data_IF_454237784457
#
_entry.id   IF_454237784457
#
_cell.length_a   1.000
_cell.length_b   1.000
_cell.length_c   1.000
_cell.angle_alpha   90.00
_cell.angle_beta   90.00
_cell.angle_gamma   90.00
#
_symmetry.space_group_name_H-M   'P 1'
#
loop_
_entity.id
_entity.type
_entity.pdbx_description
1 polymer ?
#
# COMPACT_ATOMS: atom_id res chain seq x y z
N UNK A 1 17.97 -3.19 33.79
CA UNK A 1 18.39 -5.01 32.81
C UNK A 1 17.80 -3.70 31.35
N UNK A 2 18.64 -3.66 30.32
CA UNK A 2 18.33 -3.25 28.84
C UNK A 2 17.45 -4.17 28.39
N UNK A 3 16.88 -4.95 27.75
CA UNK A 3 16.45 -5.84 26.96
C UNK A 3 16.43 -5.06 25.67
N UNK A 4 17.84 -5.36 24.74
CA UNK A 4 17.84 -4.62 23.66
C UNK A 4 16.72 -5.12 22.56
N UNK A 5 16.79 -4.76 21.30
CA UNK A 5 15.97 -5.13 20.42
C UNK A 5 15.90 -6.57 19.89
N UNK A 6 14.78 -7.61 20.53
CA UNK A 6 14.89 -8.89 19.72
C UNK A 6 14.72 -8.76 18.52
N UNK A 7 15.86 -9.11 18.03
CA UNK A 7 15.47 -9.03 16.37
C UNK A 7 14.63 -10.51 16.18
N UNK A 8 13.42 -10.40 15.82
CA UNK A 8 12.78 -11.69 15.49
C UNK A 8 13.00 -11.85 13.87
N UNK A 9 12.92 -13.63 13.96
CA UNK A 9 13.45 -14.22 12.75
C UNK A 9 12.40 -13.95 11.86
N UNK A 10 12.29 -14.63 10.52
CA UNK A 10 11.69 -14.55 10.05
C UNK A 10 10.23 -14.97 9.87
N UNK A 11 9.53 -14.16 9.75
CA UNK A 11 7.64 -14.76 10.54
C UNK A 11 7.05 -15.62 9.49
N UNK A 12 6.44 -16.69 9.75
CA UNK A 12 5.92 -17.26 8.72
C UNK A 12 4.62 -16.60 8.80
N UNK A 13 3.96 -16.22 7.50
CA UNK A 13 2.79 -15.35 6.94
C UNK A 13 1.72 -15.87 7.08
N UNK A 14 1.39 -17.69 7.43
CA UNK A 14 0.73 -18.62 7.90
C UNK A 14 0.52 -18.19 9.43
N UNK A 15 1.23 -17.77 10.05
CA UNK A 15 0.87 -17.24 11.48
C UNK A 15 0.30 -15.61 11.24
N UNK A 16 0.67 -15.16 10.96
CA UNK A 16 0.05 -14.10 10.56
C UNK A 16 -1.31 -13.93 10.05
N UNK A 17 -1.66 -14.84 8.86
CA UNK A 17 -3.24 -15.23 8.69
C UNK A 17 -3.66 -15.25 9.80
N UNK A 18 -3.83 -16.63 10.56
CA UNK A 18 -3.99 -17.57 11.48
C UNK A 18 -4.83 -16.03 12.52
N UNK A 19 -3.68 -15.44 13.08
CA UNK A 19 -3.91 -14.59 13.57
C UNK A 19 -5.07 -13.22 13.19
N UNK A 20 -4.72 -12.73 11.94
CA UNK A 20 -5.43 -11.85 11.70
C UNK A 20 -7.24 -12.33 11.25
N UNK A 21 -7.22 -13.56 11.01
CA UNK A 21 -8.54 -14.63 10.77
C UNK A 21 -9.12 -14.28 11.89
N UNK A 22 -8.37 -14.84 13.17
CA UNK A 22 -8.95 -15.13 14.48
C UNK A 22 -9.84 -13.68 14.89
N UNK A 23 -8.57 -12.83 14.96
CA UNK A 23 -8.76 -11.62 14.95
C UNK A 23 -10.28 -10.89 14.55
N UNK A 24 -10.04 -11.02 13.13
CA UNK A 24 -11.60 -10.93 12.39
C UNK A 24 -12.82 -11.37 12.58
N UNK A 25 -12.54 -12.78 13.20
CA UNK A 25 -13.68 -13.98 13.40
C UNK A 25 -14.20 -13.60 14.42
N UNK A 26 -13.16 -12.55 15.53
CA UNK A 26 -13.50 -11.91 17.04
C UNK A 26 -14.48 -10.84 17.34
N UNK A 27 -14.09 -9.72 16.31
CA UNK A 27 -15.06 -8.75 15.97
C UNK A 27 -15.78 -8.64 14.85
N UNK A 28 -16.13 -9.62 14.03
CA UNK A 28 -17.24 -9.04 13.19
C UNK A 28 -18.18 -10.38 13.34
N UNK A 29 -17.62 -11.28 13.95
CA UNK A 29 -18.39 -12.58 14.15
C UNK A 29 -18.64 -13.59 12.96
N UNK A 30 -18.02 -13.28 11.72
CA UNK A 30 -17.82 -13.63 9.81
C UNK A 30 -16.61 -13.92 10.16
N UNK A 31 -16.46 -14.79 8.81
CA UNK A 31 -15.37 -15.67 8.83
C UNK A 31 -14.69 -14.63 7.15
N UNK A 32 -13.80 -14.09 7.29
CA UNK A 32 -12.98 -13.52 5.99
C UNK A 32 -13.39 -14.23 4.72
N UNK A 33 -13.21 -13.71 3.50
CA UNK A 33 -13.56 -14.25 2.06
C UNK A 33 -12.01 -14.05 1.18
N UNK A 34 -10.95 -13.48 1.90
CA UNK A 34 -9.82 -13.43 0.98
C UNK A 34 -9.11 -12.66 1.82
N UNK A 35 -8.37 -12.72 1.23
CA UNK A 35 -6.23 -11.68 1.94
C UNK A 35 -5.42 -11.38 1.12
N UNK A 36 -4.83 -10.80 1.63
CA UNK A 36 -3.69 -10.24 0.76
C UNK A 36 -1.84 -10.26 1.33
N UNK A 37 -1.28 -9.94 1.17
CA UNK A 37 0.05 -9.55 1.87
C UNK A 37 0.77 -9.13 0.76
N UNK A 38 1.14 -8.37 1.74
CA UNK A 38 2.77 -7.53 1.13
C UNK A 38 4.10 -7.07 2.07
N UNK A 39 4.71 -7.42 1.26
CA UNK A 39 6.60 -7.32 2.29
C UNK A 39 6.57 -6.11 2.38
N UNK A 40 7.70 -5.83 3.33
CA UNK A 40 8.18 -4.31 3.97
C UNK A 40 9.21 -4.40 2.45
N UNK A 41 9.63 -3.40 2.54
CA UNK A 41 10.84 -2.04 1.39
C UNK A 41 11.48 -2.03 2.35
N UNK A 42 12.73 -1.93 1.79
CA UNK A 42 14.42 -1.67 2.08
C UNK A 42 15.22 -1.02 0.94
N UNK A 43 14.96 0.54 0.90
CA UNK A 43 16.07 0.75 -0.11
C UNK A 43 17.62 0.60 0.35
N UNK A 44 18.04 0.00 -0.59
CA UNK A 44 19.36 -0.36 -0.49
C UNK A 44 20.38 0.91 -1.39
N UNK A 45 20.04 1.80 -2.34
CA UNK A 45 20.57 2.90 -2.98
C UNK A 45 19.81 3.67 -3.17
N UNK A 46 19.85 5.35 -3.45
CA UNK A 46 19.09 6.21 -3.86
C UNK A 46 18.08 7.06 -2.70
N UNK A 47 18.87 6.36 -1.36
CA UNK A 47 17.98 7.21 -0.32
C UNK A 47 18.54 8.57 0.24
N UNK A 48 17.99 9.88 -0.53
CA UNK A 48 17.78 10.97 -0.30
C UNK A 48 16.77 11.94 -0.28
N UNK A 49 16.15 12.26 0.12
CA UNK A 49 14.77 12.46 0.46
C UNK A 49 14.05 14.08 -0.46
N UNK A 50 14.85 14.16 -1.49
CA UNK A 50 14.56 15.33 -2.03
C UNK A 50 14.94 15.19 -3.77
N UNK A 51 16.00 14.28 -4.59
CA UNK A 51 16.54 14.47 -5.74
C UNK A 51 16.66 12.96 -6.36
N UNK A 52 16.47 11.98 -5.59
CA UNK A 52 16.61 10.53 -6.58
C UNK A 52 15.65 9.61 -6.86
N UNK A 53 14.70 9.77 -8.25
CA UNK A 53 13.69 9.15 -8.32
C UNK A 53 13.73 8.08 -8.86
N UNK A 54 15.38 7.64 -8.59
CA UNK A 54 16.13 5.94 -9.23
C UNK A 54 16.15 5.29 -7.89
N UNK A 55 15.75 4.58 -7.37
CA UNK A 55 16.01 3.42 -6.47
C UNK A 55 16.73 2.03 -6.64
N UNK A 56 17.80 1.69 -5.89
CA UNK A 56 17.32 -0.26 -5.99
C UNK A 56 17.44 -0.57 -4.53
N UNK A 57 16.32 -1.29 -4.45
CA UNK A 57 15.22 -1.56 -3.32
C UNK A 57 15.08 -3.17 -2.88
N UNK A 58 14.85 -4.17 -2.17
CA UNK A 58 14.53 -4.98 -1.73
C UNK A 58 13.62 -5.12 -0.96
N UNK A 59 12.94 -6.59 -1.36
CA UNK A 59 11.53 -6.63 -0.05
C UNK A 59 12.50 -7.60 0.60
N UNK A 60 12.04 -7.05 2.03
CA UNK A 60 12.26 -8.52 3.25
C UNK A 60 11.34 -9.59 3.85
N UNK A 61 11.78 -9.86 4.67
CA UNK A 61 10.97 -11.37 5.31
C UNK A 61 10.18 -10.68 6.74
N UNK A 62 9.62 -8.83 6.31
CA UNK A 62 8.52 -8.67 7.11
C UNK A 62 7.38 -8.57 6.45
N UNK A 63 6.21 -8.58 7.00
CA UNK A 63 5.21 -8.31 5.70
C UNK A 63 3.77 -7.83 6.93
N UNK A 64 2.32 -7.01 5.90
CA UNK A 64 1.71 -6.66 6.30
C UNK A 64 0.72 -7.54 5.65
N UNK A 65 -0.08 -8.28 6.63
CA UNK A 65 -1.06 -9.12 6.06
C UNK A 65 -2.23 -8.74 6.69
N UNK A 66 -3.70 -8.56 5.42
CA UNK A 66 -4.74 -7.74 5.41
C UNK A 66 -6.27 -9.54 5.07
N UNK A 67 -6.77 -9.64 6.06
CA UNK A 67 -7.73 -10.44 5.54
C UNK A 67 -9.34 -9.33 5.73
N UNK A 68 -9.87 -10.10 4.90
CA UNK A 68 -11.27 -9.08 4.92
C UNK A 68 -12.50 -9.77 4.02
N UNK A 69 -13.69 -8.70 3.88
CA UNK A 69 -15.12 -9.42 3.35
C UNK A 69 -15.78 -8.33 2.82
N UNK A 70 -15.79 -8.80 2.07
CA UNK A 70 -17.43 -7.37 1.05
C UNK A 70 -18.85 -7.72 1.64
N UNK A 71 -19.03 -6.63 1.53
CA UNK A 71 -20.72 -5.96 2.28
C UNK A 71 -21.13 -5.14 0.47
N UNK A 72 -21.25 -5.96 -0.52
CA UNK A 72 -22.32 -5.62 -1.50
C UNK A 72 -23.43 -3.89 -1.05
N UNK A 73 -23.94 -4.16 0.11
CA UNK A 73 -25.49 -3.56 0.56
C UNK A 73 -24.79 -2.90 1.63
N UNK A 74 -23.77 -2.50 1.85
CA UNK A 74 -23.08 -2.19 2.94
C UNK A 74 -22.34 -0.93 2.68
N UNK A 75 -22.76 0.48 2.92
CA UNK A 75 -21.85 1.69 2.72
C UNK A 75 -20.76 2.29 3.45
N UNK A 76 -20.35 1.06 4.18
CA UNK A 76 -19.27 1.21 5.20
C UNK A 76 -18.46 0.38 5.42
N UNK A 77 -16.90 1.05 5.52
CA UNK A 77 -16.10 0.23 5.84
C UNK A 77 -15.29 0.22 6.85
N UNK A 78 -15.46 -1.04 7.64
CA UNK A 78 -14.60 -1.49 8.88
C UNK A 78 -13.30 -1.97 8.76
N UNK A 79 -12.40 -1.32 9.49
CA UNK A 79 -10.36 -1.68 9.05
C UNK A 79 -10.21 -1.63 10.85
N UNK A 80 -10.00 -2.81 11.14
CA UNK A 80 -9.34 -2.88 12.51
C UNK A 80 -8.11 -3.94 12.51
N UNK A 81 -6.84 -2.98 13.01
CA UNK A 81 -5.61 -3.84 13.46
C UNK A 81 -5.41 -4.58 14.61
N UNK A 82 -4.44 -5.84 14.63
CA UNK A 82 -4.18 -6.30 15.32
C UNK A 82 -3.51 -6.35 16.79
N UNK A 83 -3.11 -5.02 16.47
CA UNK A 83 -2.39 -3.90 17.15
C UNK A 83 -2.79 -3.32 18.05
N UNK A 84 -4.89 -2.93 17.52
CA UNK A 84 -5.09 -1.93 18.49
C UNK A 84 -6.72 -2.92 18.76
N UNK A 85 -6.84 -2.29 19.61
CA UNK A 85 -8.56 -2.42 19.96
C UNK A 85 -9.74 -1.84 19.36
N UNK A 86 -9.12 -0.61 18.93
CA UNK A 86 -10.38 0.14 18.45
C UNK A 86 -10.46 -0.02 16.61
N UNK A 87 -11.72 -0.73 16.29
CA UNK A 87 -12.16 -0.51 15.19
C UNK A 87 -12.47 0.80 14.46
N UNK A 88 -11.99 1.22 13.22
CA UNK A 88 -11.92 2.18 12.79
C UNK A 88 -13.30 1.79 11.45
N UNK A 89 -14.51 2.60 11.76
CA UNK A 89 -15.39 2.57 10.81
C UNK A 89 -15.20 4.03 9.82
N UNK A 90 -15.66 3.93 8.72
CA UNK A 90 -15.56 5.39 8.13
C UNK A 90 -17.22 4.69 6.61
N UNK A 91 -17.84 5.99 6.17
CA UNK A 91 -18.82 5.78 5.14
C UNK A 91 -17.60 5.47 3.64
N UNK A 92 -18.36 4.54 2.96
CA UNK A 92 -17.53 4.65 1.72
C UNK A 92 -17.67 5.82 1.07
N UNK A 93 -16.27 6.06 0.41
CA UNK A 93 -16.15 7.83 -0.17
C UNK A 93 -16.36 7.77 -1.57
N UNK A 94 -17.40 8.65 -1.65
CA UNK A 94 -17.99 9.21 -2.89
C UNK A 94 -16.96 9.60 -3.98
N UNK A 95 -17.27 9.91 -5.30
CA UNK A 95 -16.43 9.90 -6.22
C UNK A 95 -16.64 11.35 -6.48
N UNK A 96 -17.29 12.28 -6.04
CA UNK A 96 -18.23 13.35 -5.91
C UNK A 96 -17.39 13.97 -4.62
N UNK A 97 -16.49 13.59 -3.64
CA UNK A 97 -16.06 13.72 -2.47
C UNK A 97 -15.00 14.66 -2.28
N UNK A 98 -15.07 15.85 -2.55
CA UNK A 98 -13.76 16.90 -2.39
C UNK A 98 -12.64 16.73 -1.50
N UNK A 99 -11.44 16.94 -2.01
CA UNK A 99 -10.63 16.54 -1.02
C UNK A 99 -11.15 16.87 0.60
N UNK A 100 -10.99 15.96 1.45
CA UNK A 100 -10.99 16.18 2.95
C UNK A 100 -9.95 17.05 3.41
N UNK A 101 -10.07 18.18 3.11
CA UNK A 101 -9.39 18.85 3.83
C UNK A 101 -10.26 19.44 4.90
N UNK A 102 -9.68 18.88 5.61
CA UNK A 102 -10.05 18.51 7.24
C UNK A 102 -9.98 20.16 7.78
N UNK A 103 -10.55 20.96 7.86
CA UNK A 103 -11.18 22.25 7.88
C UNK A 103 -10.58 21.49 10.24
N UNK A 104 -9.09 22.06 10.42
CA UNK A 104 -9.27 21.35 11.72
C UNK A 104 -10.07 21.85 12.67
N UNK A 105 -10.70 22.58 12.37
CA UNK A 105 -11.58 22.84 13.55
C UNK A 105 -13.05 22.74 13.73
N UNK A 106 -13.95 21.53 12.95
CA UNK A 106 -15.01 20.90 12.87
C UNK A 106 -15.24 19.94 12.66
N UNK A 107 -14.39 19.26 12.67
CA UNK A 107 -14.52 17.74 12.81
C UNK A 107 -13.92 17.18 14.28
N UNK A 108 -15.57 17.06 15.60
CA UNK A 108 -14.97 16.47 16.76
C UNK A 108 -14.89 15.06 16.68
N UNK A 109 -13.92 14.98 17.66
CA UNK A 109 -12.96 13.95 18.65
C UNK A 109 -12.78 12.65 17.58
N UNK A 110 -13.73 12.41 16.50
CA UNK A 110 -13.40 10.55 16.08
C UNK A 110 -12.40 10.39 14.90
N UNK A 111 -12.10 10.97 14.29
CA UNK A 111 -11.22 10.94 12.85
C UNK A 111 -9.74 11.52 13.48
N UNK A 112 -9.22 11.03 15.05
CA UNK A 112 -8.20 11.68 15.02
C UNK A 112 -6.78 10.57 14.65
N UNK A 113 -7.04 9.44 14.43
CA UNK A 113 -5.67 8.36 14.50
C UNK A 113 -5.68 8.17 12.80
N UNK A 114 -4.55 8.70 12.89
CA UNK A 114 -4.10 8.86 11.11
C UNK A 114 -3.86 8.03 9.95
N UNK A 115 -4.32 6.67 10.91
CA UNK A 115 -4.72 5.31 10.15
C UNK A 115 -5.90 5.35 9.04
N UNK A 116 -6.88 6.04 9.64
CA UNK A 116 -8.04 5.70 8.84
C UNK A 116 -8.37 6.87 7.56
N UNK A 117 -7.52 7.78 7.89
CA UNK A 117 -7.24 8.86 7.10
C UNK A 117 -6.75 7.97 5.60
N UNK A 118 -5.48 7.31 5.57
CA UNK A 118 -4.51 6.53 4.93
C UNK A 118 -5.66 5.51 4.11
N UNK A 119 -6.52 4.54 4.61
CA UNK A 119 -7.10 3.89 4.33
C UNK A 119 -8.50 4.65 3.87
N UNK A 120 -9.35 5.55 3.80
CA UNK A 120 -10.04 6.15 3.71
C UNK A 120 -9.64 6.85 1.92
N UNK A 121 -8.13 7.15 1.72
CA UNK A 121 -7.69 7.92 0.77
C UNK A 121 -7.84 7.29 -0.60
N UNK A 122 -6.81 5.94 -0.19
CA UNK A 122 -6.95 4.44 -0.80
C UNK A 122 -7.87 4.08 -1.22
N UNK A 123 -9.04 3.95 -1.02
CA UNK A 123 -10.76 3.94 -1.13
C UNK A 123 -10.86 4.30 -2.19
N UNK A 124 -11.10 5.54 -1.97
CA UNK A 124 -11.22 6.96 -2.73
C UNK A 124 -10.18 6.58 -3.93
N UNK A 125 -8.90 6.69 -4.23
CA UNK A 125 -8.13 7.22 -5.39
C UNK A 125 -8.30 5.65 -5.82
N UNK A 126 -8.77 5.06 -5.70
CA UNK A 126 -8.80 3.77 -6.25
C UNK A 126 -10.22 3.81 -7.10
N UNK A 127 -11.45 4.07 -6.40
CA UNK A 127 -12.56 4.52 -6.96
C UNK A 127 -12.28 5.21 -8.62
N UNK A 128 -11.78 6.68 -8.08
CA UNK A 128 -10.94 6.95 -9.08
C UNK A 128 -10.77 6.30 -10.64
N UNK A 129 -10.47 5.88 -10.70
CA UNK A 129 -9.80 5.11 -11.57
C UNK A 129 -11.22 4.01 -12.51
N UNK A 130 -11.27 4.53 -14.00
CA UNK A 130 -12.66 4.15 -14.62
C UNK A 130 -12.74 2.85 -14.48
N UNK A 131 -13.95 2.08 -14.01
CA UNK A 131 -14.59 0.82 -14.09
C UNK A 131 -14.14 0.54 -12.50
N UNK A 132 -13.60 1.40 -11.91
CA UNK A 132 -13.91 0.35 -10.35
C UNK A 132 -15.30 0.83 -9.64
N UNK A 133 -15.50 -0.25 -9.17
CA UNK A 133 -16.97 -0.16 -8.29
C UNK A 133 -16.14 -1.08 -7.15
N UNK A 134 -16.26 -0.34 -5.65
CA UNK A 134 -16.13 -0.82 -4.88
C UNK A 134 -17.32 -0.83 -3.65
N UNK A 135 -17.97 -1.69 -2.73
CA UNK A 135 -18.76 -1.33 -1.86
C UNK A 135 -18.32 -1.31 -0.75
N UNK A 136 -18.86 -1.69 0.25
CA UNK A 136 -18.21 -1.55 1.84
C UNK A 136 -17.70 -2.71 1.70
N UNK A 137 -16.67 -2.99 2.99
CA UNK A 137 -16.19 -4.19 3.64
C UNK A 137 -15.32 -4.12 4.76
N UNK A 138 -15.60 -5.01 5.22
CA UNK A 138 -14.78 -5.11 6.62
C UNK A 138 -13.28 -5.86 6.35
N UNK A 139 -12.43 -5.70 7.26
CA UNK A 139 -11.08 -5.99 6.77
C UNK A 139 -10.01 -5.80 8.55
N UNK A 140 -9.72 -7.00 8.29
CA UNK A 140 -8.30 -6.82 9.91
C UNK A 140 -6.90 -6.99 8.82
N UNK A 141 -6.01 -5.76 9.63
CA UNK A 141 -4.80 -5.79 9.66
C UNK A 141 -3.82 -5.99 10.62
N UNK A 142 -2.60 -7.10 9.68
CA UNK A 142 -2.04 -7.68 11.31
C UNK A 142 -0.89 -7.02 10.37
N UNK A 143 0.24 -6.67 11.59
CA UNK A 143 1.69 -5.74 10.29
C UNK A 143 3.23 -6.91 11.61
N UNK A 144 4.19 -7.29 10.57
CA UNK A 144 5.59 -7.16 11.49
C UNK A 144 6.14 -6.62 11.11
N UNK A 145 5.93 -5.65 10.71
CA UNK A 145 6.98 -4.32 9.67
C UNK A 145 6.80 -3.53 11.03
N UNK A 146 8.31 -3.58 11.70
CA UNK A 146 8.08 -2.29 13.07
C UNK A 146 7.98 -0.84 12.54
N UNK A 147 6.83 -0.08 13.19
CA UNK A 147 6.30 0.87 13.33
C UNK A 147 7.93 2.20 12.88
N UNK A 148 9.02 1.83 13.16
CA UNK A 148 9.86 2.59 12.39
C UNK A 148 10.78 3.26 11.08
N UNK A 149 11.02 4.16 11.10
CA UNK A 149 10.81 5.14 9.55
C UNK A 149 12.04 4.28 8.60
N UNK A 150 12.45 3.22 9.41
CA UNK A 150 13.62 2.99 8.27
C UNK A 150 12.55 1.59 7.31
N UNK A 151 11.74 1.25 7.27
CA UNK A 151 11.31 -0.10 6.80
C UNK A 151 9.65 0.17 6.34
N UNK A 152 9.45 1.15 6.39
CA UNK A 152 8.27 1.65 5.02
C UNK A 152 6.75 1.26 5.31
N UNK A 153 6.29 1.22 6.80
CA UNK A 153 5.21 0.20 6.66
C UNK A 153 3.83 0.64 6.33
N UNK A 154 3.88 2.05 5.60
CA UNK A 154 3.09 2.44 4.95
C UNK A 154 2.52 1.84 3.29
N UNK A 155 3.61 1.89 2.23
CA UNK A 155 3.70 1.49 1.58
C UNK A 155 3.29 -0.04 1.84
N UNK A 156 3.48 -1.21 2.69
CA UNK A 156 3.32 -2.51 2.51
C UNK A 156 2.18 -2.30 3.00
N UNK A 157 1.25 -1.50 4.09
CA UNK A 157 -0.13 -1.55 4.10
C UNK A 157 -1.07 -1.18 3.03
N UNK A 158 -0.54 -0.20 2.36
CA UNK A 158 -1.57 0.40 0.75
C UNK A 158 -1.37 -0.97 -0.40
N UNK A 159 -0.38 -0.98 -0.49
CA UNK A 159 -0.57 -2.43 -1.53
C UNK A 159 -1.10 -3.77 -0.80
N UNK A 160 -0.83 -3.89 0.12
CA UNK A 160 -1.96 -5.07 0.85
C UNK A 160 -3.38 -4.87 1.23
N UNK A 161 -3.71 -3.33 0.96
CA UNK A 161 -4.74 -3.30 1.18
C UNK A 161 -5.31 -3.39 -0.38
N UNK A 162 -4.66 -2.81 -1.39
CA UNK A 162 -5.23 -2.20 -2.28
C UNK A 162 -5.53 -4.01 -3.20
N UNK A 163 -4.34 -4.85 -2.94
CA UNK A 163 -4.13 -6.48 -3.51
C UNK A 163 -5.59 -6.97 -2.51
N UNK A 164 -5.67 -6.84 -1.86
CA UNK A 164 -7.34 -7.09 -1.00
C UNK A 164 -8.37 -6.96 -1.61
N UNK A 165 -8.38 -5.63 -2.40
CA UNK A 165 -9.38 -4.83 -2.94
C UNK A 165 -9.70 -5.58 -3.96
N UNK A 166 -8.75 -5.55 -4.92
CA UNK A 166 -8.57 -6.67 -6.02
C UNK A 166 -9.40 -8.11 -5.47
N UNK A 167 -8.81 -8.54 -4.30
CA UNK A 167 -9.46 -10.13 -4.61
C UNK A 167 -11.27 -9.89 -4.05
N UNK A 168 -11.23 -9.12 -3.55
CA UNK A 168 -13.17 -8.90 -3.20
C UNK A 168 -13.71 -8.42 -3.72
N UNK A 169 -13.45 -7.79 -5.00
CA UNK A 169 -13.89 -7.11 -6.25
C UNK A 169 -13.40 -7.51 -7.71
N UNK A 170 -13.21 -8.46 -7.90
CA UNK A 170 -12.41 -8.92 -8.78
C UNK A 170 -13.01 -8.21 -10.59
N UNK A 171 -14.25 -7.98 -10.38
CA UNK A 171 -15.02 -7.71 -11.58
C UNK A 171 -14.69 -5.97 -11.81
N UNK A 172 -13.93 -5.62 -10.60
CA UNK A 172 -14.02 -4.19 -11.15
C UNK A 172 -12.51 -4.03 -11.27
N UNK A 173 -12.04 -4.68 -11.03
CA UNK A 173 -10.11 -4.64 -11.28
C UNK A 173 -9.75 -5.58 -12.74
N UNK A 174 -10.57 -5.61 -13.57
CA UNK A 174 -10.59 -6.64 -14.67
C UNK A 174 -9.74 -5.61 -15.59
N UNK A 175 -10.00 -4.56 -15.87
CA UNK A 175 -9.55 -3.60 -16.88
C UNK A 175 -8.45 -3.04 -16.27
N UNK A 176 -7.86 -2.62 -14.86
CA UNK A 176 -7.41 -1.82 -14.66
C UNK A 176 -5.74 -2.77 -14.43
N UNK A 177 -4.67 -1.87 -14.47
CA UNK A 177 -3.48 -1.83 -14.45
C UNK A 177 -2.72 -2.09 -13.55
N UNK A 178 -1.83 -3.16 -12.72
CA UNK A 178 -1.27 -3.21 -11.58
C UNK A 178 -0.25 -1.66 -11.39
N UNK A 179 0.03 -1.06 -12.16
CA UNK A 179 0.77 0.26 -12.08
C UNK A 179 -0.47 1.16 -11.71
N UNK A 180 -1.87 1.23 -12.61
CA UNK A 180 -2.67 2.37 -12.07
C UNK A 180 -3.10 2.24 -10.46
N UNK A 181 -3.48 1.23 -10.23
CA UNK A 181 -3.16 0.64 -8.73
C UNK A 181 -2.29 1.11 -8.01
N UNK A 182 -1.30 1.37 -8.40
CA UNK A 182 -0.01 1.71 -7.65
C UNK A 182 0.33 3.56 -7.86
N UNK A 183 -0.04 3.79 -8.95
CA UNK A 183 -0.48 5.26 -8.76
C UNK A 183 -1.33 6.09 -7.86
N UNK A 184 -2.69 5.10 -7.74
CA UNK A 184 -3.73 5.53 -6.60
C UNK A 184 -3.15 5.64 -5.53
N UNK A 185 -2.55 4.22 -4.74
CA UNK A 185 -1.52 3.95 -3.59
C UNK A 185 -1.38 5.32 -3.40
N UNK A 186 -0.16 5.79 -4.40
CA UNK A 186 0.34 6.76 -4.01
C UNK A 186 0.28 8.62 -4.13
N UNK A 187 -1.20 8.26 -4.92
CA UNK A 187 -1.58 9.54 -4.51
C UNK A 187 -2.50 9.67 -3.27
N UNK A 188 -2.96 8.79 -2.74
CA UNK A 188 -3.48 8.13 -1.56
C UNK A 188 -2.66 8.48 -0.42
N UNK A 189 -1.20 8.19 -0.69
CA UNK A 189 -0.12 8.52 0.94
C UNK A 189 0.66 9.91 0.60
N UNK A 190 0.70 10.28 -1.27
CA UNK A 190 0.58 11.95 -0.27
C UNK A 190 -0.70 12.98 0.33
N UNK A 191 -2.24 12.31 -0.40
CA UNK A 191 -3.04 12.85 0.70
C UNK A 191 -3.32 12.22 2.11
N UNK A 192 -2.67 11.78 2.75
CA UNK A 192 -2.75 11.22 4.17
C UNK A 192 -1.09 11.89 4.76
N UNK A 193 0.03 12.42 3.74
CA UNK A 193 1.03 13.17 4.35
C UNK A 193 0.73 14.61 4.09
N UNK A 194 -0.12 15.11 3.50
CA UNK A 194 -0.57 16.61 3.78
C UNK A 194 -0.33 17.78 4.76
N UNK A 195 -0.55 16.73 5.97
CA UNK A 195 -0.13 17.62 7.14
C UNK A 195 1.24 17.54 7.30
N UNK A 196 1.81 18.19 6.94
CA UNK A 196 3.18 18.74 6.91
C UNK A 196 4.41 17.70 7.67
N UNK A 197 4.49 16.77 6.63
CA UNK A 197 5.73 15.63 6.61
C UNK A 197 6.06 15.78 5.39
N UNK A 198 7.38 15.93 4.88
CA UNK A 198 8.34 15.79 3.19
C UNK A 198 8.68 13.93 2.87
N UNK A 199 7.50 13.64 2.64
CA UNK A 199 7.71 11.95 2.44
C UNK A 199 7.47 11.96 1.08
N UNK A 200 7.22 13.06 0.13
CA UNK A 200 6.79 12.78 -1.07
C UNK A 200 7.22 12.05 -2.49
N UNK A 201 8.64 11.22 -1.89
CA UNK A 201 9.14 10.52 -3.33
C UNK A 201 9.25 8.86 -2.97
N UNK A 202 9.88 8.51 -1.55
CA UNK A 202 10.08 7.45 -1.36
C UNK A 202 9.04 6.34 -1.19
N UNK A 203 7.65 6.81 -0.99
CA UNK A 203 6.40 5.90 -0.97
C UNK A 203 6.13 5.00 -2.48
N UNK A 204 6.51 5.91 -3.66
CA UNK A 204 5.77 5.48 -5.02
C UNK A 204 7.41 4.07 -5.17
N UNK A 205 8.88 4.60 -4.72
CA UNK A 205 9.82 3.13 -4.76
C UNK A 205 9.34 1.79 -3.76
N UNK A 206 9.34 2.38 -2.86
CA UNK A 206 8.19 1.27 -1.89
C UNK A 206 7.56 0.88 -2.11
N UNK A 207 6.34 1.29 -2.57
CA UNK A 207 4.73 0.16 -3.25
C UNK A 207 5.24 -0.27 -4.63
N UNK A 208 6.77 0.18 -5.56
CA UNK A 208 6.78 -0.81 -6.47
C UNK A 208 7.62 -1.66 -5.93
N UNK A 209 8.35 -1.89 -4.85
CA UNK A 209 9.17 -2.86 -4.46
C UNK A 209 8.18 -3.56 -3.69
N UNK A 210 6.97 -3.30 -2.99
CA UNK A 210 6.43 -4.20 -2.43
C UNK A 210 5.35 -4.90 -3.22
N UNK A 211 5.36 -4.71 -4.30
CA UNK A 211 4.22 -5.02 -5.38
C UNK A 211 5.04 -6.26 -6.47
N UNK A 212 6.32 -5.62 -6.80
CA UNK A 212 6.59 -6.51 -8.24
C UNK A 212 8.62 -6.98 -7.55
N UNK A 213 8.81 -6.83 -6.46
CA UNK A 213 10.06 -7.94 -5.85
C UNK A 213 9.68 -9.19 -6.14
N UNK A 214 11.12 -9.48 -6.66
CA UNK A 214 11.17 -11.47 -6.41
C UNK A 214 12.44 -11.34 -5.74
N UNK A 215 12.19 -12.85 -4.68
CA UNK A 215 12.89 -13.53 -3.60
C UNK A 215 14.51 -13.45 -4.80
N UNK A 216 15.50 -13.56 -3.76
CA UNK A 216 16.46 -12.98 -4.65
C UNK A 216 17.20 -11.84 -5.35
N UNK A 217 16.35 -11.02 -5.27
CA UNK A 217 16.42 -9.91 -6.27
C UNK A 217 16.43 -8.92 -5.90
N UNK A 218 17.16 -7.56 -6.04
CA UNK A 218 16.78 -6.48 -5.88
C UNK A 218 15.77 -5.77 -6.85
N UNK A 219 15.06 -4.77 -6.75
CA UNK A 219 14.34 -4.38 -7.84
C UNK A 219 15.17 -2.46 -7.83
N UNK A 220 15.38 -2.44 -9.46
CA UNK A 220 16.23 -0.98 -9.52
C UNK A 220 15.03 -0.51 -10.61
N UNK A 221 14.59 0.34 -9.71
CA UNK A 221 13.36 1.17 -10.86
C UNK A 221 13.10 2.89 -10.56
N UNK A 222 12.61 3.54 -11.14
CA UNK A 222 12.53 4.83 -11.66
C UNK A 222 11.30 5.24 -11.38
N UNK A 223 10.80 6.62 -10.44
CA UNK A 223 9.58 7.30 -10.35
C UNK A 223 9.62 8.86 -11.10
N UNK A 224 10.80 9.20 -11.67
CA UNK A 224 10.79 10.63 -12.40
C UNK A 224 9.98 11.55 -12.47
N UNK A 225 8.82 10.78 -13.83
CA UNK A 225 8.01 11.14 -14.57
C UNK A 225 6.26 11.13 -13.68
N UNK A 226 6.85 11.17 -12.32
CA UNK A 226 5.57 10.85 -11.29
C UNK A 226 5.65 12.30 -10.77
N UNK A 227 6.72 12.61 -10.76
CA UNK A 227 7.04 14.06 -9.52
C UNK A 227 6.69 15.46 -10.35
N UNK A 228 6.23 15.29 -11.48
CA UNK A 228 5.74 16.32 -12.33
C UNK A 228 3.98 16.59 -12.40
N UNK A 229 3.16 16.23 -11.10
CA UNK A 229 2.07 16.45 -11.21
C UNK A 229 1.43 17.55 -9.77
N UNK A 230 2.01 18.01 -9.06
CA UNK A 230 1.86 18.82 -8.30
C UNK A 230 2.60 20.07 -8.48
N UNK A 231 1.17 21.44 -8.53
CA UNK A 231 1.73 22.47 -8.87
C UNK A 231 2.61 23.34 -7.96
N UNK A 232 3.83 23.79 -8.00
CA UNK A 232 4.58 24.96 -7.71
C UNK A 232 6.10 24.50 -7.49
N UNK A 233 6.59 24.64 -8.79
CA UNK A 233 7.83 25.25 -8.74
C UNK A 233 8.68 25.91 -10.21
N UNK A 234 7.93 27.43 -10.31
CA UNK A 234 8.71 28.04 -11.53
C UNK A 234 9.82 28.47 -11.18
N UNK A 235 11.04 27.81 -12.30
CA UNK A 235 11.95 28.45 -11.85
C UNK A 235 11.86 28.25 -13.42
N UNK A 236 11.73 29.12 -13.77
CA UNK A 236 11.91 29.12 -15.64
C UNK A 236 13.44 29.68 -16.00
N UNK A 237 14.05 28.71 -17.05
CA UNK A 237 15.17 28.98 -17.66
C UNK A 237 14.75 29.31 -19.10
N UNK A 238 14.92 30.96 -18.92
CA UNK A 238 14.66 31.55 -20.35
C UNK A 238 15.15 30.69 -21.51
N UNK A 239 13.85 31.34 -22.45
CA UNK A 239 14.51 30.60 -23.86
C UNK A 239 14.12 29.62 -24.42
N UNK A 240 12.65 29.22 -24.83
CA UNK A 240 11.92 28.88 -25.61
C UNK A 240 10.23 28.66 -25.62
N UNK A 241 9.96 29.60 -26.83
CA UNK A 241 8.41 29.87 -26.90
C UNK A 241 7.50 28.03 -27.47
N UNK A 242 6.95 27.67 -26.89
CA UNK A 242 6.13 27.08 -27.35
C UNK A 242 4.47 27.06 -26.92
N UNK A 243 3.66 26.96 -27.76
CA UNK A 243 2.28 27.54 -27.91
C UNK A 243 1.02 26.59 -26.89
N UNK A 244 0.00 27.44 -26.72
CA UNK A 244 -1.11 26.91 -26.24
C UNK A 244 -2.33 26.38 -26.77
N UNK A 245 -2.29 24.77 -26.87
CA UNK A 245 -3.23 24.47 -27.00
C UNK A 245 -3.82 23.16 -26.54
N UNK A 246 -4.63 23.05 -25.85
CA UNK A 246 -5.55 21.96 -25.19
C UNK A 246 -4.83 20.35 -24.71
N UNK A 247 -5.06 20.07 -23.49
CA UNK A 247 -5.54 18.95 -23.19
C UNK A 247 -4.53 17.61 -23.35
N UNK A 248 -3.29 17.29 -22.25
CA UNK A 248 -2.87 16.27 -22.50
C UNK A 248 -2.29 16.09 -20.88
N UNK A 249 -2.99 15.37 -20.10
CA UNK A 249 -2.46 14.70 -18.80
C UNK A 249 -1.21 14.08 -18.77
N UNK A 250 -0.18 14.06 -19.09
CA UNK A 250 1.52 13.34 -19.77
C UNK A 250 1.24 12.41 -18.73
N UNK A 251 0.96 10.86 -18.83
CA UNK A 251 1.00 9.85 -18.16
C UNK A 251 2.49 9.69 -16.94
N UNK A 252 1.99 9.85 -15.85
CA UNK A 252 2.97 9.86 -15.01
C UNK A 252 2.92 8.19 -14.99
N UNK A 253 4.88 8.53 -15.72
CA UNK A 253 5.66 6.55 -16.01
C UNK A 253 6.42 6.30 -14.35
N UNK A 254 6.24 5.75 -14.16
CA UNK A 254 7.17 4.90 -13.03
C UNK A 254 7.62 3.76 -14.17
N UNK A 255 8.67 3.20 -13.90
CA UNK A 255 9.30 1.88 -14.77
C UNK A 255 10.70 1.09 -13.51
N UNK A 256 10.04 0.28 -14.16
CA UNK A 256 10.71 -1.01 -13.46
C UNK A 256 12.43 -1.00 -14.35
N UNK A 257 13.29 -1.00 -14.05
CA UNK A 257 14.73 -1.16 -15.23
C UNK A 257 14.70 -2.74 -14.86
N UNK A 258 15.13 -3.53 -13.89
CA UNK A 258 15.83 -4.56 -14.11
C UNK A 258 15.31 -5.03 -12.37
N UNK A 259 15.75 -6.54 -12.43
CA UNK A 259 15.83 -7.23 -11.34
C UNK A 259 17.60 -7.63 -10.90
N UNK A 260 18.49 -7.21 -9.93
CA UNK A 260 19.60 -7.77 -9.64
C UNK A 260 19.37 -8.62 -8.91
N UNK A 261 19.94 -9.47 -9.36
CA UNK A 261 19.85 -11.25 -8.71
C UNK A 261 20.96 -11.03 -7.77
N UNK A 262 20.87 -11.38 -6.79
CA UNK A 262 22.08 -11.92 -5.67
C UNK A 262 22.40 -13.63 -5.90
N UNK A 263 23.34 -13.55 -5.52
CA UNK A 263 23.97 -15.15 -5.16
C UNK A 263 23.31 -15.94 -3.88
N UNK A 264 22.45 -17.30 -4.23
CA UNK A 264 21.70 -17.91 -3.06
C UNK A 264 22.60 -17.45 -1.84
N UNK A 265 21.85 -16.84 -1.23
CA UNK A 265 22.75 -17.08 0.18
C UNK A 265 21.18 -17.58 1.39
N UNK A 266 21.93 -18.43 1.97
CA UNK A 266 21.17 -19.71 2.81
C UNK A 266 19.86 -18.99 3.71
N UNK A 267 19.69 -18.32 3.68
CA UNK A 267 18.30 -17.24 4.81
C UNK A 267 17.89 -16.42 4.13
N UNK A 268 17.09 -16.46 2.93
CA UNK A 268 16.00 -15.34 2.41
C UNK A 268 14.99 -16.56 1.99
N UNK A 269 14.01 -17.07 2.67
CA UNK A 269 12.87 -18.03 2.19
C UNK A 269 11.59 -17.07 1.37
N UNK A 270 11.47 -17.93 0.35
CA UNK A 270 10.29 -17.64 -0.72
C UNK A 270 8.71 -17.53 0.08
N UNK A 271 7.91 -16.75 -0.51
CA UNK A 271 6.60 -16.70 -0.30
C UNK A 271 5.72 -16.83 -1.63
N UNK A 272 5.38 -17.47 -2.03
CA UNK A 272 4.33 -17.98 -3.26
C UNK A 272 2.99 -17.44 -2.98
N UNK A 273 2.16 -16.88 -3.81
CA UNK A 273 0.61 -16.79 -3.38
C UNK A 273 -0.61 -18.08 -3.88
N UNK A 274 -1.18 -18.43 -2.78
CA UNK A 274 -2.00 -19.09 -2.80
C UNK A 274 -3.63 -18.61 -2.34
N UNK A 275 -4.69 -19.45 -3.36
CA UNK A 275 -5.83 -18.68 -2.76
C UNK A 275 -6.26 -20.39 -1.79
N UNK A 276 -6.94 -19.37 -0.83
CA UNK A 276 -7.75 -20.48 0.50
C UNK A 276 -8.41 -21.58 -0.07
N UNK A 277 -7.80 -22.61 -0.92
CA UNK A 277 -8.41 -23.15 -1.09
C UNK A 277 -7.84 -25.10 -0.25
N UNK A 278 -8.79 -25.62 0.07
CA UNK A 278 -8.68 -26.87 0.40
C UNK A 278 -7.53 -27.35 1.02
N UNK A 279 -7.16 -27.36 2.69
CA UNK A 279 -5.74 -27.85 3.28
C UNK A 279 -5.53 -29.27 2.65
N UNK A 280 -5.64 -29.86 1.67
CA UNK A 280 -4.66 -31.15 1.71
C UNK A 280 -4.10 -31.08 0.30
N UNK A 281 -2.77 -30.79 0.70
CA UNK A 281 -1.57 -30.58 -0.67
C UNK A 281 -0.72 -29.24 -0.26
N UNK A 282 -0.61 -28.77 0.34
CA UNK A 282 0.33 -27.59 -0.10
C UNK A 282 1.80 -28.34 0.51
N UNK A 283 2.16 -29.67 -0.35
CA UNK A 283 3.54 -29.56 -0.50
C UNK A 283 4.41 -28.71 -1.16
N UNK A 284 5.34 -27.68 -0.41
CA UNK A 284 6.14 -26.78 -0.95
C UNK A 284 7.35 -27.68 -1.35
N UNK A 285 7.80 -27.63 -2.72
CA UNK A 285 9.01 -27.59 -3.39
C UNK A 285 10.13 -27.15 -2.20
N UNK A 286 11.41 -27.99 -1.80
CA UNK A 286 12.44 -27.29 -1.27
C UNK A 286 13.54 -26.82 -2.24
#
# INVERSE_FOLDING_TARGET
>A
MSSGPTVQGPVAVQDLLSEASKRFEEEFLRRPDAFSVSPAALPLLGTSAVHENISVSVAVDRYTVIVGRAQPDVPEVKVVSTSSARVCTFPLPSLDDEELLVDTSLVEEELKGQHHRCDWSLVHELRQLTGIDISGFMAVVHSTIPLSQSMNSSAALEVAMAALLQRLFPQSFCTVSQMDVLLACRRADQKCSAVGSNAFTSSALEQLTCTFSRQMHALHADASDVVKGGGGDRIYREGEYFDDTCDARKPSKMRIFDFIPFPPQPTIRLLLFAPLGSQDSLQLPL
#
